data_IF_713457457152
#
_entry.id   IF_713457457152
#
_cell.length_a   1.000
_cell.length_b   1.000
_cell.length_c   1.000
_cell.angle_alpha   90.00
_cell.angle_beta   90.00
_cell.angle_gamma   90.00
#
_symmetry.space_group_name_H-M   'P 1'
#
loop_
_entity.id
_entity.type
_entity.pdbx_description
1 polymer ?
#
# COMPACT_ATOMS: atom_id res chain seq x y z
N UNK A 1 -24.73 28.17 -19.76
CA UNK A 1 -25.23 28.10 -18.32
C UNK A 1 -24.23 27.62 -17.41
N UNK A 2 -23.60 28.48 -16.58
CA UNK A 2 -22.99 27.83 -15.41
C UNK A 2 -23.30 26.99 -14.66
N UNK A 3 -22.62 25.95 -13.88
CA UNK A 3 -23.04 25.60 -12.90
C UNK A 3 -22.05 25.64 -10.99
N UNK A 4 -22.35 25.36 -10.81
CA UNK A 4 -21.56 25.26 -9.74
C UNK A 4 -21.21 23.91 -9.21
N UNK A 5 -19.64 24.22 -9.18
CA UNK A 5 -18.79 23.32 -8.52
C UNK A 5 -19.19 22.80 -7.27
N UNK A 6 -19.50 21.35 -6.80
CA UNK A 6 -19.92 20.50 -5.66
C UNK A 6 -18.52 20.55 -5.00
N UNK A 7 -18.25 20.97 -3.87
CA UNK A 7 -17.25 21.01 -2.51
C UNK A 7 -16.10 19.92 -2.90
N UNK A 8 -17.42 18.97 -3.38
CA UNK A 8 -16.27 17.15 -2.78
C UNK A 8 -15.58 16.88 -4.33
N UNK A 9 -15.62 18.01 -5.47
CA UNK A 9 -14.53 18.13 -6.61
C UNK A 9 -13.65 18.71 -6.23
N UNK A 10 -13.52 19.78 -4.97
CA UNK A 10 -12.14 20.04 -5.15
C UNK A 10 -11.09 19.75 -4.34
N UNK A 11 -11.30 18.31 -3.43
CA UNK A 11 -10.61 17.57 -3.40
C UNK A 11 -9.86 16.55 -4.52
N UNK A 12 -10.44 16.49 -5.82
CA UNK A 12 -9.78 15.77 -6.81
C UNK A 12 -8.51 16.08 -7.09
N UNK A 13 -7.52 15.22 -6.83
CA UNK A 13 -5.96 15.76 -7.22
C UNK A 13 -5.41 15.86 -8.34
N UNK A 14 -4.59 16.32 -8.91
CA UNK A 14 -4.02 16.33 -9.95
C UNK A 14 -3.55 14.74 -11.03
N UNK A 15 -2.89 14.21 -9.46
CA UNK A 15 -2.02 13.03 -9.64
C UNK A 15 -3.29 12.19 -9.89
N UNK A 16 -4.74 11.87 -9.09
CA UNK A 16 -5.66 11.20 -9.88
C UNK A 16 -6.16 11.15 -11.27
N UNK A 17 -6.01 12.56 -11.96
CA UNK A 17 -6.27 13.06 -13.02
C UNK A 17 -5.30 11.80 -14.10
N UNK A 18 -4.35 11.72 -13.75
CA UNK A 18 -2.84 11.62 -14.40
C UNK A 18 -2.95 9.96 -14.41
N UNK A 19 -3.28 9.72 -12.95
CA UNK A 19 -3.53 8.31 -13.58
C UNK A 19 -4.78 7.60 -14.24
N UNK A 20 -5.86 8.11 -13.76
CA UNK A 20 -6.92 7.76 -14.79
C UNK A 20 -6.30 7.97 -16.43
N UNK A 21 -5.93 9.18 -16.65
CA UNK A 21 -5.39 9.26 -18.32
C UNK A 21 -4.37 8.31 -18.82
N UNK A 22 -3.76 7.97 -18.18
CA UNK A 22 -2.63 6.72 -17.95
C UNK A 22 -3.23 5.19 -18.13
N UNK A 23 -4.27 5.00 -16.96
CA UNK A 23 -5.54 3.62 -17.38
C UNK A 23 -6.22 3.49 -18.71
N UNK A 24 -6.67 4.82 -18.94
CA UNK A 24 -7.56 5.13 -19.99
C UNK A 24 -7.17 4.73 -21.51
N UNK A 25 -5.75 5.39 -21.60
CA UNK A 25 -4.83 4.94 -22.69
C UNK A 25 -4.50 3.70 -23.40
N UNK A 26 -4.91 2.77 -22.70
CA UNK A 26 -4.36 0.66 -22.98
C UNK A 26 -5.83 0.38 -23.37
N UNK A 27 -6.74 1.28 -23.58
CA UNK A 27 -7.91 0.69 -24.16
C UNK A 27 -8.28 1.11 -25.33
N UNK A 28 -8.63 0.60 -26.69
CA UNK A 28 -9.22 1.19 -27.88
C UNK A 28 -9.98 2.50 -27.68
N UNK A 29 -10.33 3.72 -28.60
CA UNK A 29 -11.13 4.45 -28.86
C UNK A 29 -12.50 4.27 -28.65
N UNK A 30 -13.42 3.18 -28.92
CA UNK A 30 -14.46 3.05 -28.67
C UNK A 30 -14.88 2.66 -27.40
N UNK A 31 -13.86 2.19 -26.29
CA UNK A 31 -13.90 1.93 -25.01
C UNK A 31 -13.84 2.97 -23.62
N UNK A 32 -12.91 3.85 -24.17
CA UNK A 32 -12.48 4.84 -23.27
C UNK A 32 -13.95 5.50 -22.63
N UNK A 33 -14.80 5.92 -23.69
CA UNK A 33 -16.20 6.87 -23.15
C UNK A 33 -16.90 5.96 -21.85
N UNK A 34 -17.10 5.00 -22.18
CA UNK A 34 -17.68 3.79 -20.89
C UNK A 34 -17.35 3.44 -19.81
N UNK A 35 -15.65 3.54 -20.26
CA UNK A 35 -14.67 3.38 -18.70
C UNK A 35 -14.98 4.52 -18.14
N UNK A 36 -14.51 5.92 -18.65
CA UNK A 36 -14.54 6.79 -18.32
C UNK A 36 -15.80 7.58 -17.53
N UNK A 37 -17.02 7.00 -18.25
CA UNK A 37 -18.22 7.33 -17.43
C UNK A 37 -18.35 6.06 -16.27
N UNK A 38 -17.67 4.91 -15.93
CA UNK A 38 -17.90 4.45 -14.86
C UNK A 38 -16.65 4.81 -14.01
N UNK A 39 -15.47 5.28 -14.40
CA UNK A 39 -14.53 5.87 -13.21
C UNK A 39 -15.01 6.88 -12.89
N UNK A 40 -15.80 7.74 -13.22
CA UNK A 40 -16.06 9.25 -13.12
C UNK A 40 -17.62 8.92 -11.78
N UNK A 41 -18.28 7.59 -12.46
CA UNK A 41 -19.48 7.73 -11.50
C UNK A 41 -18.57 6.99 -10.28
N UNK A 42 -17.68 5.99 -10.17
CA UNK A 42 -17.13 5.00 -9.03
C UNK A 42 -16.48 6.44 -7.96
N UNK A 43 -15.94 7.13 -9.15
CA UNK A 43 -14.87 8.57 -8.01
C UNK A 43 -15.83 9.38 -7.52
N UNK A 44 -17.18 9.74 -8.10
CA UNK A 44 -18.43 10.63 -7.64
C UNK A 44 -18.24 9.74 -5.99
N UNK A 45 -18.99 8.50 -5.92
CA UNK A 45 -19.27 8.18 -5.33
C UNK A 45 -18.35 7.83 -4.03
N UNK A 46 -17.11 7.54 -4.31
CA UNK A 46 -16.19 7.63 -3.56
C UNK A 46 -16.13 8.91 -2.69
N UNK A 47 -16.33 10.19 -3.67
CA UNK A 47 -15.59 11.44 -2.93
C UNK A 47 -16.93 11.61 -1.88
N UNK A 48 -18.53 11.44 -2.26
CA UNK A 48 -19.03 11.14 -1.67
C UNK A 48 -19.08 10.61 -0.35
N UNK A 49 -18.89 9.63 -0.38
CA UNK A 49 -18.74 8.72 1.20
C UNK A 49 -17.36 8.88 1.70
N UNK A 50 -16.51 9.73 1.46
CA UNK A 50 -15.41 10.41 2.13
C UNK A 50 -15.72 11.74 2.62
N UNK A 51 -16.78 12.41 1.73
CA UNK A 51 -17.65 13.57 2.66
C UNK A 51 -18.58 13.02 4.21
N UNK A 52 -18.88 12.07 3.59
CA UNK A 52 -19.67 11.25 4.72
C UNK A 52 -19.13 11.24 5.98
N UNK A 53 -18.11 10.22 5.54
CA UNK A 53 -17.15 9.71 6.65
C UNK A 53 -16.23 10.80 7.34
N UNK A 54 -15.80 11.99 6.83
CA UNK A 54 -15.67 13.13 7.71
C UNK A 54 -16.68 13.78 8.59
N UNK A 55 -18.00 13.23 7.85
CA UNK A 55 -19.23 14.00 9.48
C UNK A 55 -19.41 13.05 10.69
N UNK A 56 -18.98 12.02 10.16
CA UNK A 56 -19.28 10.72 11.13
C UNK A 56 -17.70 10.40 12.38
N UNK A 57 -16.84 10.69 11.51
CA UNK A 57 -15.71 10.27 12.29
C UNK A 57 -15.07 11.40 12.94
N UNK A 58 -14.38 11.49 14.17
CA UNK A 58 -13.35 12.68 14.65
C UNK A 58 -12.44 12.54 13.83
N UNK A 59 -12.23 12.32 12.79
CA UNK A 59 -11.30 12.23 11.38
C UNK A 59 -11.34 14.15 11.09
N UNK A 60 -10.32 14.94 11.19
CA UNK A 60 -10.27 16.46 10.71
C UNK A 60 -10.88 16.42 9.51
N UNK A 61 -11.55 17.38 9.52
CA UNK A 61 -12.13 17.78 8.18
C UNK A 61 -11.26 18.18 7.52
N UNK A 62 -9.75 18.74 7.68
CA UNK A 62 -8.50 18.90 6.77
C UNK A 62 -8.10 17.62 5.89
N UNK A 63 -8.30 16.59 6.36
CA UNK A 63 -7.70 15.22 5.52
C UNK A 63 -7.96 15.54 4.09
N UNK A 64 -8.89 15.98 3.64
CA UNK A 64 -9.07 16.43 2.00
C UNK A 64 -8.56 17.60 1.54
N UNK A 65 -8.02 18.50 2.67
CA UNK A 65 -7.84 20.37 2.00
C UNK A 65 -6.19 19.75 1.93
N UNK A 66 -5.23 19.01 0.63
CA UNK A 66 -4.05 19.66 0.45
C UNK A 66 -2.69 19.56 1.30
N UNK A 67 -3.37 18.74 2.34
CA UNK A 67 -2.30 18.85 3.74
C UNK A 67 -2.41 17.05 4.16
N UNK A 68 -1.75 16.49 3.34
CA UNK A 68 -1.59 14.95 3.34
C UNK A 68 -0.62 14.73 4.61
N UNK A 69 -0.72 15.84 5.65
CA UNK A 69 -0.42 15.80 6.84
C UNK A 69 -0.18 14.08 7.52
N UNK A 70 -1.31 13.85 7.82
CA UNK A 70 -1.47 12.43 8.56
C UNK A 70 -0.37 10.75 7.73
N UNK A 71 -0.65 11.26 6.57
CA UNK A 71 0.46 10.03 5.72
C UNK A 71 1.77 10.71 5.88
N UNK A 72 2.19 11.56 5.38
CA UNK A 72 3.35 12.18 5.84
C UNK A 72 4.12 12.41 7.41
N UNK A 73 3.69 12.15 7.97
CA UNK A 73 4.11 11.81 9.37
C UNK A 73 4.10 10.30 9.94
N UNK A 74 3.73 9.71 8.91
CA UNK A 74 3.58 8.23 9.24
C UNK A 74 4.66 7.86 8.84
N UNK A 75 5.23 8.34 7.08
CA UNK A 75 6.19 8.27 6.08
C UNK A 75 7.60 8.59 7.30
N UNK A 76 7.16 10.12 7.71
CA UNK A 76 8.42 10.22 8.60
C UNK A 76 8.46 9.28 9.81
N UNK A 77 7.71 8.97 10.62
CA UNK A 77 7.76 7.98 11.52
C UNK A 77 8.59 7.20 10.61
N UNK A 78 7.79 5.83 9.82
CA UNK A 78 8.59 4.82 9.41
C UNK A 78 10.09 5.55 8.92
N UNK A 79 10.20 6.32 8.64
CA UNK A 79 11.84 7.13 8.01
C UNK A 79 12.61 7.06 9.59
N UNK A 80 11.90 7.46 10.32
CA UNK A 80 13.07 7.80 11.59
C UNK A 80 13.38 6.15 12.16
N UNK A 81 12.29 5.64 12.61
CA UNK A 81 12.82 4.24 13.09
C UNK A 81 13.95 3.13 12.11
N UNK A 82 13.34 3.72 11.03
CA UNK A 82 14.09 2.84 10.22
C UNK A 82 15.49 3.14 10.00
N UNK A 83 16.18 4.76 9.78
CA UNK A 83 17.07 5.40 10.17
C UNK A 83 18.03 5.12 11.56
N UNK A 84 17.35 4.84 12.33
CA UNK A 84 17.64 4.68 13.93
C UNK A 84 17.78 3.31 13.73
N UNK A 85 17.00 2.32 13.36
CA UNK A 85 17.92 0.68 13.02
C UNK A 85 18.85 0.81 12.38
N UNK A 86 19.28 1.73 11.18
CA UNK A 86 20.10 1.12 10.27
C UNK A 86 21.32 1.97 11.09
N UNK A 87 21.51 2.73 11.76
CA UNK A 87 22.75 3.41 12.91
C UNK A 87 22.61 2.55 13.66
N UNK A 88 21.79 1.94 14.18
CA UNK A 88 21.48 1.15 15.72
C UNK A 88 22.29 -0.30 15.85
N UNK A 89 22.19 -1.27 14.51
CA UNK A 89 22.08 -2.07 14.29
C UNK A 89 23.63 -2.74 13.96
N UNK A 90 24.57 -3.14 14.68
CA UNK A 90 26.13 -3.17 14.42
C UNK A 90 25.70 -4.83 14.65
N UNK A 91 26.02 -5.82 13.95
CA UNK A 91 26.28 -7.13 13.12
C UNK A 91 27.41 -7.59 13.53
N UNK A 92 27.87 -7.58 14.84
CA UNK A 92 29.43 -8.59 15.03
C UNK A 92 28.75 -9.93 15.70
N UNK A 93 29.85 -10.98 14.72
CA UNK A 93 29.62 -12.52 14.77
C UNK A 93 28.31 -12.96 15.58
N UNK A 94 27.46 -13.00 14.50
CA UNK A 94 25.79 -13.52 14.56
C UNK A 94 25.59 -12.99 16.28
N UNK A 95 25.71 -12.13 16.91
CA UNK A 95 24.95 -11.30 17.67
C UNK A 95 25.06 -9.90 17.56
N UNK A 96 23.54 -9.89 17.86
CA UNK A 96 23.25 -8.52 17.90
C UNK A 96 23.86 -7.48 19.58
N UNK A 97 24.71 -7.31 19.15
CA UNK A 97 25.56 -6.26 20.35
C UNK A 97 25.36 -5.29 19.99
N UNK A 98 24.50 -4.73 20.96
CA UNK A 98 24.28 -3.40 21.40
C UNK A 98 25.53 -2.68 21.65
N UNK A 99 26.18 -1.56 20.64
CA UNK A 99 26.54 -0.61 20.51
C UNK A 99 27.22 -0.43 19.10
N UNK A 100 27.35 0.79 18.16
CA UNK A 100 27.92 2.50 19.58
C UNK A 100 27.22 3.08 19.12
N UNK A 101 26.87 3.82 20.08
CA UNK A 101 26.42 5.49 20.11
C UNK A 101 25.80 5.91 18.87
N UNK A 102 24.71 5.76 18.44
CA UNK A 102 24.22 7.01 17.48
C UNK A 102 24.07 8.37 18.49
N UNK A 103 24.79 8.99 18.20
CA UNK A 103 24.82 10.54 17.90
C UNK A 103 25.70 10.51 19.67
N UNK A 104 26.20 9.98 20.17
CA UNK A 104 27.14 10.17 21.73
C UNK A 104 26.05 9.30 23.01
N UNK A 105 24.71 8.85 22.32
CA UNK A 105 23.65 7.66 23.24
C UNK A 105 23.88 6.50 23.72
N UNK A 106 23.61 6.18 24.69
CA UNK A 106 23.85 5.07 25.79
C UNK A 106 22.86 4.31 24.82
N UNK A 107 23.31 2.44 24.45
CA UNK A 107 22.39 1.93 23.92
C UNK A 107 21.09 1.48 24.32
N UNK A 108 21.11 1.67 26.13
CA UNK A 108 19.81 2.12 26.44
C UNK A 108 19.22 2.97 26.27
N UNK A 109 19.24 4.01 25.65
CA UNK A 109 18.43 5.48 25.22
C UNK A 109 18.20 5.08 24.09
N UNK A 110 18.70 4.65 23.25
CA UNK A 110 18.63 4.40 21.64
C UNK A 110 17.71 3.34 21.76
N UNK A 111 17.29 2.17 22.54
CA UNK A 111 16.43 1.42 22.74
C UNK A 111 15.22 1.70 23.33
N UNK A 112 15.72 2.66 24.26
CA UNK A 112 14.35 3.15 24.74
C UNK A 112 13.46 4.09 23.29
N UNK A 113 13.81 4.74 22.94
CA UNK A 113 14.24 5.63 21.64
C UNK A 113 13.39 4.94 20.63
N UNK A 114 13.68 3.99 19.84
CA UNK A 114 13.33 2.90 19.44
C UNK A 114 11.94 2.51 20.32
N UNK A 115 11.80 1.71 21.35
CA UNK A 115 10.17 1.12 21.78
C UNK A 115 9.49 2.68 21.99
N UNK A 116 9.73 3.76 21.96
CA UNK A 116 8.97 5.11 21.57
C UNK A 116 8.44 4.98 20.52
N UNK A 117 9.32 5.43 19.29
CA UNK A 117 8.92 5.79 18.18
C UNK A 117 8.01 4.76 17.56
N UNK A 118 8.28 3.28 18.00
CA UNK A 118 8.21 2.16 17.10
C UNK A 118 6.37 1.75 17.52
N UNK A 119 6.27 2.20 19.05
CA UNK A 119 4.86 2.31 19.70
C UNK A 119 4.08 3.28 19.61
N UNK A 120 4.53 4.56 18.91
CA UNK A 120 4.20 5.70 17.64
C UNK A 120 3.40 5.28 16.28
N UNK A 121 4.46 4.34 15.96
CA UNK A 121 4.14 3.81 14.33
C UNK A 121 3.39 2.89 14.47
N UNK A 122 3.23 1.92 15.29
CA UNK A 122 2.23 1.03 15.89
C UNK A 122 0.97 1.12 16.13
N UNK A 123 0.72 2.89 16.90
CA UNK A 123 -0.84 3.30 17.34
C UNK A 123 -0.92 3.82 15.85
N UNK A 124 -0.09 4.44 14.88
CA UNK A 124 -0.34 5.32 13.89
C UNK A 124 -1.30 4.28 12.93
N UNK A 125 -0.66 3.26 12.56
CA UNK A 125 -0.88 2.41 11.56
C UNK A 125 -2.14 1.46 12.17
N UNK A 126 -2.44 1.44 13.54
CA UNK A 126 -3.72 1.00 14.29
C UNK A 126 -4.81 1.94 13.78
N UNK A 127 -4.89 3.25 14.00
CA UNK A 127 -5.42 4.10 13.60
C UNK A 127 -5.89 4.50 12.12
N UNK A 128 -4.60 4.55 11.16
CA UNK A 128 -4.76 4.50 9.56
C UNK A 128 -5.55 3.43 9.36
N UNK A 129 -5.65 1.93 9.78
CA UNK A 129 -6.38 1.12 9.49
C UNK A 129 -7.56 0.88 10.04
N UNK A 130 -8.31 1.38 11.48
CA UNK A 130 -9.62 1.73 11.38
C UNK A 130 -9.96 2.85 10.40
N UNK A 131 -9.53 4.04 10.09
CA UNK A 131 -10.17 4.65 9.15
C UNK A 131 -10.58 4.32 7.72
N UNK A 132 -9.56 3.86 7.07
CA UNK A 132 -9.66 2.93 5.91
C UNK A 132 -10.63 1.68 6.05
N UNK A 133 -10.10 0.71 7.10
CA UNK A 133 -11.68 0.18 7.14
C UNK A 133 -13.00 0.39 6.94
N UNK A 134 -12.92 1.28 7.78
CA UNK A 134 -14.61 2.53 7.84
C UNK A 134 -15.05 2.55 6.42
N UNK A 135 -14.36 3.20 5.80
CA UNK A 135 -14.07 3.96 4.39
C UNK A 135 -14.58 2.59 3.36
N UNK A 136 -13.58 2.12 3.40
CA UNK A 136 -13.89 0.52 2.30
C UNK A 136 -15.16 -0.30 2.89
N UNK A 137 -15.72 -0.42 3.94
CA UNK A 137 -17.03 -1.21 4.57
C UNK A 137 -18.27 0.24 3.73
N UNK A 138 -18.16 1.15 4.08
CA UNK A 138 -19.01 2.36 4.02
C UNK A 138 -19.28 2.20 2.29
N UNK A 139 -18.37 2.18 1.20
CA UNK A 139 -18.25 1.98 0.04
C UNK A 139 -18.53 0.31 -0.62
N UNK A 140 -18.19 -0.27 0.59
CA UNK A 140 -18.72 -1.73 0.09
C UNK A 140 -20.45 -1.76 0.70
N UNK A 141 -20.99 -1.27 1.38
CA UNK A 141 -22.59 -1.40 1.79
C UNK A 141 -22.89 -0.33 0.82
N UNK A 142 -22.52 0.60 0.10
CA UNK A 142 -23.71 1.36 -1.01
C UNK A 142 -23.15 0.57 -1.84
N UNK A 143 -22.23 -0.15 -2.34
CA UNK A 143 -22.10 -1.22 -3.49
C UNK A 143 -23.87 -2.06 -3.51
N UNK A 144 -23.44 -2.33 -2.08
CA UNK A 144 -24.57 -4.06 -1.96
C UNK A 144 -25.87 -3.58 -1.52
N UNK A 145 -26.16 -2.28 -1.69
CA UNK A 145 -27.54 -1.50 -1.72
C UNK A 145 -27.86 -1.15 -2.95
N UNK A 146 -27.55 -0.30 -4.02
CA UNK A 146 -27.66 -0.50 -5.19
C UNK A 146 -28.25 -1.84 -6.35
N UNK A 147 -27.23 -2.68 -5.59
CA UNK A 147 -27.02 -4.12 -6.28
C UNK A 147 -28.27 -4.77 -5.73
N UNK A 148 -28.84 -4.92 -4.08
CA UNK A 148 -30.13 -5.24 -3.92
C UNK A 148 -31.26 -4.46 -4.33
N UNK A 149 -31.03 -3.06 -4.73
CA UNK A 149 -32.02 -2.29 -5.47
C UNK A 149 -32.30 -2.88 -6.92
N UNK A 150 -31.59 -3.04 -7.76
CA UNK A 150 -31.36 -3.48 -8.89
C UNK A 150 -31.99 -4.87 -9.09
N UNK A 151 -31.79 -6.02 -7.95
CA UNK A 151 -31.99 -7.06 -8.13
C UNK A 151 -33.73 -7.70 -7.33
N UNK A 152 -34.43 -6.63 -6.95
CA UNK A 152 -35.47 -6.81 -6.21
C UNK A 152 -35.98 -8.04 -5.34
N UNK A 153 -34.50 -8.57 -4.66
CA UNK A 153 -34.61 -10.05 -3.78
C UNK A 153 -34.88 -9.31 -2.49
N UNK A 154 -36.26 -9.68 -2.00
CA UNK A 154 -36.20 -8.69 -0.40
C UNK A 154 -35.62 -9.97 -0.05
N UNK A 155 -34.48 -10.13 0.87
CA UNK A 155 -33.73 -10.37 1.68
C UNK A 155 -32.86 -9.70 2.91
N UNK A 156 -33.57 -9.99 3.69
CA UNK A 156 -32.84 -8.99 5.28
C UNK A 156 -32.38 -10.26 5.54
N UNK A 157 -31.19 -9.18 6.56
CA UNK A 157 -30.52 -10.03 7.89
C UNK A 157 -29.11 -10.60 7.61
N UNK A 158 -28.39 -10.56 6.80
CA UNK A 158 -26.83 -10.36 6.36
C UNK A 158 -25.90 -9.51 5.83
N UNK A 159 -26.17 -8.12 6.09
CA UNK A 159 -25.34 -7.06 5.45
C UNK A 159 -24.00 -7.50 6.06
N UNK A 160 -23.48 -7.75 7.07
CA UNK A 160 -22.09 -7.66 7.13
C UNK A 160 -21.29 -8.75 6.83
N UNK A 161 -22.00 -10.18 7.06
CA UNK A 161 -21.43 -11.05 6.54
C UNK A 161 -21.21 -11.46 5.11
N UNK A 162 -22.55 -10.86 4.08
CA UNK A 162 -22.47 -10.65 2.80
C UNK A 162 -21.40 -9.72 2.05
N UNK A 163 -20.90 -8.60 3.00
CA UNK A 163 -19.75 -7.50 2.34
C UNK A 163 -18.96 -8.26 2.70
N UNK A 164 -18.43 -8.71 4.13
CA UNK A 164 -17.15 -9.89 3.85
C UNK A 164 -16.52 -10.45 2.96
N UNK A 165 -17.66 -11.20 2.65
CA UNK A 165 -17.97 -12.38 1.64
C UNK A 165 -17.61 -11.64 0.18
N UNK A 166 -18.49 -10.26 0.21
CA UNK A 166 -18.06 -9.57 -1.59
C UNK A 166 -16.91 -9.10 -1.76
N UNK A 167 -15.85 -8.95 -0.05
CA UNK A 167 -14.42 -8.84 0.16
C UNK A 167 -13.65 -9.51 0.08
N UNK A 168 -13.99 -10.67 0.25
CA UNK A 168 -13.34 -11.90 -0.06
C UNK A 168 -13.40 -12.77 -1.75
N UNK A 169 -14.66 -12.67 -2.13
CA UNK A 169 -14.84 -13.12 -3.54
C UNK A 169 -14.38 -12.22 -4.84
N UNK A 170 -14.93 -10.54 -4.65
CA UNK A 170 -14.83 -10.04 -5.71
C UNK A 170 -13.33 -9.68 -6.18
N UNK A 171 -13.45 -10.34 -7.28
CA UNK A 171 -12.28 -10.46 -8.14
C UNK A 171 -11.80 -9.22 -9.09
N UNK A 172 -12.86 -7.82 -8.81
CA UNK A 172 -12.28 -6.69 -9.36
C UNK A 172 -11.97 -6.13 -7.93
N UNK A 173 -10.28 -6.61 -7.68
CA UNK A 173 -9.48 -5.67 -6.77
C UNK A 173 -9.59 -4.03 -7.12
N UNK A 174 -9.99 -3.30 -6.64
CA UNK A 174 -10.12 -2.04 -6.60
C UNK A 174 -9.01 -1.73 -5.74
N UNK A 175 -8.44 -0.02 -6.24
CA UNK A 175 -6.73 -0.25 -5.70
C UNK A 175 -7.18 0.06 -4.34
N UNK A 176 -8.57 0.54 -3.80
CA UNK A 176 -8.71 0.69 -2.29
C UNK A 176 -8.62 -0.73 -1.51
N UNK A 177 -8.76 -1.68 -2.29
CA UNK A 177 -8.51 -2.96 -1.02
C UNK A 177 -6.91 -3.14 -1.30
N UNK A 178 -6.17 -3.25 -2.10
CA UNK A 178 -5.17 -2.82 -2.32
C UNK A 178 -4.47 -2.24 -1.01
N UNK A 179 -4.71 -1.08 -1.02
CA UNK A 179 -4.30 -0.41 -0.09
C UNK A 179 -4.17 -0.52 1.41
N UNK A 180 -5.75 -1.02 2.05
CA UNK A 180 -5.70 -1.84 2.95
C UNK A 180 -5.13 -2.80 3.23
N UNK A 181 -4.97 -3.80 2.14
CA UNK A 181 -3.82 -4.98 2.54
C UNK A 181 -2.45 -4.59 2.78
N UNK A 182 -1.75 -3.36 2.08
CA UNK A 182 -0.55 -2.87 2.12
C UNK A 182 -0.64 -2.16 3.86
N UNK A 183 -1.19 -1.24 4.44
CA UNK A 183 -1.77 -0.90 5.52
C UNK A 183 -1.80 -2.18 6.79
N UNK A 184 -2.73 -3.27 6.55
CA UNK A 184 -2.32 -4.29 7.50
C UNK A 184 -1.48 -4.81 7.50
N UNK A 185 -0.84 -4.90 6.19
CA UNK A 185 1.06 -5.98 6.47
C UNK A 185 1.62 -5.35 7.42
N UNK A 186 1.63 -3.62 7.15
CA UNK A 186 2.53 -2.65 7.86
C UNK A 186 2.10 -2.55 9.10
N UNK A 187 0.79 -3.11 9.79
CA UNK A 187 0.41 -3.04 11.03
C UNK A 187 1.35 -4.11 11.90
N UNK A 188 0.91 -5.20 10.74
CA UNK A 188 1.39 -6.62 11.49
C UNK A 188 2.62 -6.10 11.73
N UNK A 189 3.70 -5.69 10.82
CA UNK A 189 5.20 -5.59 10.65
C UNK A 189 5.38 -5.11 11.74
N UNK A 190 4.46 -4.03 12.32
CA UNK A 190 4.59 -2.82 13.46
C UNK A 190 4.56 -3.74 14.96
N UNK A 191 3.68 -4.03 14.48
CA UNK A 191 3.38 -5.23 16.00
C UNK A 191 4.82 -6.38 16.08
N UNK A 192 5.13 -6.87 15.47
CA UNK A 192 6.18 -7.67 14.91
C UNK A 192 7.57 -6.56 15.65
N UNK A 193 7.43 -5.76 15.49
CA UNK A 193 8.85 -4.63 15.73
C UNK A 193 9.05 -4.55 16.87
N UNK A 194 7.40 -3.92 17.96
CA UNK A 194 7.47 -3.78 18.58
C UNK A 194 7.79 -5.16 19.92
N UNK A 195 7.07 -6.12 19.38
CA UNK A 195 7.18 -7.27 20.54
C UNK A 195 7.78 -8.52 20.19
N UNK A 196 8.37 -8.85 19.12
CA UNK A 196 9.57 -9.49 18.29
C UNK A 196 10.94 -9.39 18.51
N UNK A 197 11.25 -8.10 17.07
CA UNK A 197 12.62 -7.92 17.13
C UNK A 197 12.21 -6.51 15.98
N UNK A 198 12.82 -5.34 16.39
CA UNK A 198 12.92 -4.16 15.23
C UNK A 198 13.39 -3.99 14.16
N UNK A 199 14.19 -5.15 13.53
CA UNK A 199 14.15 -5.62 12.45
C UNK A 199 13.12 -5.72 11.64
N UNK A 200 11.97 -5.80 12.36
CA UNK A 200 10.71 -6.14 11.66
C UNK A 200 10.01 -4.89 11.06
N UNK A 201 10.42 -4.02 11.37
CA UNK A 201 10.39 -2.03 10.93
C UNK A 201 10.93 -1.90 10.10
N UNK A 202 11.83 -2.93 9.56
CA UNK A 202 12.35 -3.12 7.92
C UNK A 202 11.78 -2.92 6.98
N UNK A 203 10.65 -3.97 7.07
CA UNK A 203 9.58 -3.75 6.17
C UNK A 203 8.86 -3.11 5.75
N UNK A 204 8.50 -2.11 7.06
CA UNK A 204 7.68 -0.80 6.78
C UNK A 204 8.07 -0.24 5.87
N UNK A 205 9.33 -0.05 5.69
CA UNK A 205 9.91 0.76 5.03
C UNK A 205 9.16 0.62 3.22
N UNK A 206 8.98 -0.56 2.57
CA UNK A 206 7.63 -0.86 1.97
C UNK A 206 7.05 0.33 1.44
N UNK A 207 6.17 0.81 2.79
CA UNK A 207 5.34 1.59 2.48
C UNK A 207 5.64 3.12 1.91
N UNK A 208 7.10 3.54 2.41
CA UNK A 208 7.79 4.69 1.58
C UNK A 208 7.53 4.49 -0.23
N UNK A 209 7.99 3.62 -0.74
CA UNK A 209 7.88 2.48 -1.67
C UNK A 209 6.35 2.70 -2.50
N UNK A 210 5.57 1.76 -1.70
CA UNK A 210 4.21 2.33 -2.44
C UNK A 210 3.46 3.37 -2.88
N UNK A 211 3.30 4.18 -1.58
CA UNK A 211 2.77 5.28 -1.55
C UNK A 211 3.48 6.73 -2.02
N UNK A 212 4.50 6.39 -2.45
CA UNK A 212 5.17 7.72 -3.30
C UNK A 212 4.84 7.67 -4.78
N UNK A 213 4.52 7.96 -5.87
CA UNK A 213 3.95 8.18 -6.97
C UNK A 213 4.93 8.19 -7.85
N UNK A 214 5.70 8.90 -7.50
CA UNK A 214 6.82 8.47 -8.10
C UNK A 214 7.85 6.94 -8.61
N UNK A 215 7.97 6.37 -7.14
CA UNK A 215 8.85 5.22 -7.31
C UNK A 215 7.72 4.31 -7.58
N UNK A 216 6.71 4.80 -7.41
CA UNK A 216 5.29 3.40 -7.84
C UNK A 216 5.27 3.76 -9.19
N UNK A 217 5.64 4.91 -10.21
CA UNK A 217 5.57 4.34 -11.21
C UNK A 217 7.33 3.61 -12.24
N UNK A 218 8.34 3.75 -11.02
CA UNK A 218 9.28 3.23 -11.53
C UNK A 218 9.11 1.78 -11.36
N UNK A 219 8.45 1.22 -9.99
CA UNK A 219 8.11 -0.64 -9.89
C UNK A 219 6.95 -0.68 -10.70
N UNK A 220 6.36 -0.21 -11.38
CA UNK A 220 5.28 -0.38 -12.72
C UNK A 220 6.24 -0.26 -13.61
N UNK A 221 6.63 0.37 -13.87
CA UNK A 221 7.64 -0.21 -15.36
C UNK A 221 8.25 -0.89 -15.35
N UNK A 222 9.04 -1.80 -14.35
CA UNK A 222 9.91 -2.91 -14.06
C UNK A 222 8.66 -4.39 -14.07
N UNK A 223 7.37 -3.79 -13.17
CA UNK A 223 6.46 -4.83 -13.18
C UNK A 223 5.39 -5.10 -14.18
N UNK A 224 5.05 -4.28 -14.97
CA UNK A 224 4.10 -4.16 -16.35
C UNK A 224 4.89 -4.87 -17.14
N UNK A 225 5.94 -5.15 -17.44
CA UNK A 225 6.31 -6.51 -18.45
C UNK A 225 6.96 -7.64 -17.54
N UNK A 226 6.46 -8.04 -16.56
CA UNK A 226 6.52 -8.67 -15.61
C UNK A 226 6.97 -10.47 -16.31
N UNK A 227 5.97 -10.43 -17.42
CA UNK A 227 5.99 -11.84 -18.24
C UNK A 227 7.51 -11.59 -19.14
N UNK A 228 7.86 -10.78 -19.41
CA UNK A 228 8.88 -10.90 -20.73
C UNK A 228 10.47 -10.90 -19.55
N UNK A 229 10.26 -10.14 -18.58
CA UNK A 229 11.54 -10.15 -17.47
C UNK A 229 11.68 -11.65 -16.76
N UNK A 230 10.63 -12.56 -16.93
CA UNK A 230 10.48 -13.77 -16.21
C UNK A 230 11.14 -15.02 -17.00
N UNK A 231 10.39 -14.32 -18.80
CA UNK A 231 10.91 -15.37 -20.10
C UNK A 231 12.29 -15.04 -19.83
N UNK A 232 13.10 -13.72 -19.93
CA UNK A 232 14.64 -13.68 -20.37
C UNK A 232 15.18 -14.51 -19.01
N UNK A 233 14.94 -14.31 -17.66
CA UNK A 233 15.21 -14.74 -16.45
C UNK A 233 15.98 -16.42 -16.48
N UNK A 234 14.59 -16.86 -17.18
CA UNK A 234 14.48 -18.15 -17.18
C UNK A 234 15.52 -18.99 -18.78
N UNK A 235 15.17 -18.05 -19.49
CA UNK A 235 16.44 -18.41 -20.72
C UNK A 235 17.95 -17.87 -20.57
N UNK A 236 17.86 -17.37 -19.61
CA UNK A 236 19.94 -17.18 -19.02
C UNK A 236 19.63 -17.89 -18.37
N UNK A 237 19.02 -18.82 -16.97
CA UNK A 237 19.44 -20.00 -16.05
C UNK A 237 19.18 -21.01 -16.91
N UNK A 238 18.70 -20.90 -18.49
CA UNK A 238 19.01 -22.24 -19.38
C UNK A 238 20.58 -21.80 -19.99
N UNK A 239 20.59 -21.34 -20.09
CA UNK A 239 22.14 -21.07 -20.50
C UNK A 239 22.80 -21.21 -19.83
N UNK A 240 22.84 -20.50 -19.11
CA UNK A 240 23.79 -20.62 -17.72
C UNK A 240 24.00 -22.39 -17.31
N UNK A 241 22.78 -22.89 -17.19
CA UNK A 241 23.03 -24.57 -17.18
C UNK A 241 23.76 -24.88 -18.59
N UNK A 242 23.42 -25.10 -19.49
CA UNK A 242 23.84 -25.49 -20.64
C UNK A 242 25.82 -25.31 -20.16
N UNK A 243 26.00 -24.64 -20.34
CA UNK A 243 27.57 -23.93 -20.29
C UNK A 243 27.78 -24.77 -19.04
N UNK A 244 27.39 -24.36 -18.06
CA UNK A 244 27.80 -25.04 -16.78
C UNK A 244 28.24 -27.01 -17.26
N UNK A 245 27.09 -27.79 -18.11
CA UNK A 245 27.47 -29.25 -18.33
C UNK A 245 28.48 -28.86 -19.57
N UNK A 246 28.71 -28.30 -20.36
CA UNK A 246 30.21 -28.24 -21.25
C UNK A 246 31.19 -28.00 -20.45
N UNK A 247 31.52 -27.26 -19.24
CA UNK A 247 32.49 -27.23 -18.39
C UNK A 247 32.81 -27.94 -17.58
N UNK A 248 31.72 -29.10 -16.98
CA UNK A 248 31.87 -29.78 -16.45
C UNK A 248 31.89 -31.38 -17.02
N UNK A 249 31.88 -31.69 -18.81
CA UNK A 249 31.95 -32.45 -19.59
C UNK A 249 34.01 -32.26 -20.17
N UNK A 250 34.15 -30.88 -20.23
CA UNK A 250 35.53 -30.88 -20.93
C UNK A 250 36.11 -30.14 -20.45
N UNK A 251 36.04 -29.64 -18.55
CA UNK A 251 37.04 -28.82 -18.07
C UNK A 251 36.93 -29.44 -16.41
N UNK A 252 36.06 -30.22 -16.31
CA UNK A 252 35.91 -30.87 -15.08
C UNK A 252 37.32 -31.04 -14.13
N UNK A 253 38.30 -31.70 -14.71
CA UNK A 253 39.64 -31.36 -13.97
C UNK A 253 40.43 -30.38 -13.81
N UNK A 254 40.46 -29.44 -14.79
CA UNK A 254 40.37 -27.95 -14.31
C UNK A 254 40.24 -27.41 -13.35
N UNK A 255 39.20 -27.91 -12.83
CA UNK A 255 38.43 -26.68 -11.34
C UNK A 255 39.00 -27.35 -10.33
N UNK A 256 39.58 -28.56 -10.11
CA UNK A 256 39.88 -29.23 -8.73
C UNK A 256 41.01 -28.39 -7.89
#
# INVERSE_FOLDING_TARGET
RHFEILPCFLSFTQTEKDSFWLEANLDNSKTTVVSFMKFANDKIEELFIQQEVQNYCICPRDVTKKNNWLTDLGRILVFVVNFILFFGLEINDGKILDNPQLFGFSTNLTRIFLYIVGSLSLVFFFYMTIIQGIIVLKIQEKRAIKDSEQNKKKGKCYHYLKVIWYMINNKEETFQTRSIWCILLCLGFSVAGVFIDFFWFSFTMAYLVIFSPHILEVTNAVWNPKKRILSTVALSAIVLYWFAIVAFVYFGNDFN
#
